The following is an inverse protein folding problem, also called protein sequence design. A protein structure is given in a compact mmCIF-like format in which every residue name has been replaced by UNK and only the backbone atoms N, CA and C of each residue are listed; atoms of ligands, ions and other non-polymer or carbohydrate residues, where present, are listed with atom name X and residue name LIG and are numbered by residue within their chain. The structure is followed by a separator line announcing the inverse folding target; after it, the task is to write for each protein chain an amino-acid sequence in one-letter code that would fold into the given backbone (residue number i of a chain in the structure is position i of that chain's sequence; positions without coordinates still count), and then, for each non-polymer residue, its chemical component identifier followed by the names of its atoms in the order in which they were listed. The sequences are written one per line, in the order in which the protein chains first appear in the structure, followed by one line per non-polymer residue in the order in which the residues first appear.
data_IF_450222236871
#
_entry.id   IF_450222236871
#
_cell.length_a   1.000
_cell.length_b   1.000
_cell.length_c   1.000
_cell.angle_alpha   90.00
_cell.angle_beta   90.00
_cell.angle_gamma   90.00
#
_symmetry.space_group_name_H-M   'P 1'
#
loop_
_entity.id
_entity.type
_entity.pdbx_description
1 polymer ?
#
# COMPACT_ATOMS: atom_id res chain seq x y z
N UNK A 1 -7.18 -29.15 10.37
CA UNK A 1 -6.05 -30.21 8.83
C UNK A 1 -5.33 -28.55 8.82
N UNK A 2 -4.48 -28.64 9.55
CA UNK A 2 -2.94 -28.30 9.73
C UNK A 2 -2.09 -27.89 8.17
N UNK A 3 -2.23 -27.06 7.41
CA UNK A 3 -1.40 -26.47 6.30
C UNK A 3 -0.31 -26.05 6.90
N UNK A 4 0.80 -27.36 6.99
CA UNK A 4 2.36 -26.42 7.28
C UNK A 4 2.92 -25.52 6.37
N UNK A 5 3.31 -24.78 6.63
CA UNK A 5 4.00 -23.92 5.52
C UNK A 5 5.46 -23.62 6.21
N UNK A 6 6.02 -25.12 5.98
CA UNK A 6 7.74 -25.01 6.26
C UNK A 6 8.51 -24.98 5.38
N UNK A 7 8.29 -23.52 4.63
CA UNK A 7 10.14 -22.81 4.00
C UNK A 7 10.27 -21.62 4.08
N UNK A 8 10.41 -21.38 5.43
CA UNK A 8 10.73 -20.27 6.06
C UNK A 8 12.23 -19.96 5.38
N UNK A 9 12.13 -18.76 4.58
CA UNK A 9 13.76 -18.31 4.01
C UNK A 9 14.10 -17.51 5.45
N UNK A 10 15.53 -17.53 5.42
CA UNK A 10 15.72 -17.25 6.41
C UNK A 10 15.72 -15.45 7.22
N UNK A 11 14.85 -14.92 6.27
CA UNK A 11 14.41 -13.61 6.70
C UNK A 11 13.12 -13.56 7.22
N UNK A 12 11.37 -14.71 6.75
CA UNK A 12 10.47 -14.00 7.58
C UNK A 12 9.91 -14.16 8.36
N UNK A 13 10.01 -14.22 9.73
CA UNK A 13 9.09 -14.28 10.52
C UNK A 13 7.69 -14.28 10.28
N UNK A 14 6.96 -15.57 10.68
CA UNK A 14 5.38 -15.70 10.24
C UNK A 14 4.59 -14.84 10.49
N UNK A 15 4.99 -13.71 11.13
CA UNK A 15 4.47 -12.08 11.75
C UNK A 15 5.16 -10.98 11.13
N UNK A 16 4.47 -10.66 9.97
CA UNK A 16 5.12 -9.41 9.25
C UNK A 16 5.90 -8.61 9.90
N UNK A 17 5.91 -8.43 11.08
CA UNK A 17 6.15 -7.21 12.47
C UNK A 17 7.58 -6.38 12.24
N UNK A 18 7.93 -5.88 12.59
CA UNK A 18 9.12 -5.75 12.36
C UNK A 18 9.36 -4.42 13.27
N UNK A 19 10.12 -4.45 14.50
CA UNK A 19 10.44 -3.73 15.39
C UNK A 19 11.50 -2.58 14.88
N UNK A 20 12.37 -3.02 14.08
CA UNK A 20 13.47 -2.47 13.59
C UNK A 20 12.84 -0.52 13.44
N UNK A 21 13.84 0.37 13.47
CA UNK A 21 13.61 1.94 12.99
C UNK A 21 13.46 1.40 11.50
N UNK A 22 12.30 1.48 11.05
CA UNK A 22 11.81 2.06 9.47
C UNK A 22 13.26 2.57 8.68
N UNK A 23 13.73 0.88 8.23
CA UNK A 23 14.91 1.63 7.26
C UNK A 23 14.97 2.23 5.62
N UNK A 24 14.75 3.42 6.09
CA UNK A 24 14.77 4.53 4.66
C UNK A 24 14.90 3.67 3.56
N UNK A 25 16.66 3.10 3.96
CA UNK A 25 17.49 2.76 2.17
C UNK A 25 16.52 1.36 2.18
N UNK A 26 16.59 0.63 2.73
CA UNK A 26 15.77 -0.41 1.94
C UNK A 26 14.34 -0.02 1.57
N UNK A 27 13.23 1.02 2.34
CA UNK A 27 12.51 1.39 2.09
C UNK A 27 12.51 1.87 0.08
N UNK A 28 13.62 2.51 0.53
CA UNK A 28 13.99 3.37 -0.81
C UNK A 28 13.97 2.13 -2.28
N UNK A 29 14.98 1.38 -1.68
CA UNK A 29 15.25 0.03 -2.68
C UNK A 29 14.37 -0.58 -2.88
N UNK A 30 13.57 -0.97 -2.29
CA UNK A 30 12.39 -2.24 -2.29
C UNK A 30 10.97 -1.72 -3.07
N UNK A 31 10.88 -0.57 -2.05
CA UNK A 31 9.01 -0.06 -2.56
C UNK A 31 9.59 0.63 -3.54
N UNK A 32 9.43 0.39 -4.79
CA UNK A 32 9.63 1.23 -5.93
C UNK A 32 8.47 2.58 -6.43
N UNK A 33 7.32 1.65 -6.33
CA UNK A 33 5.99 2.64 -6.04
C UNK A 33 5.93 3.45 -5.24
N UNK A 34 6.17 3.34 -4.11
CA UNK A 34 6.14 3.92 -2.93
C UNK A 34 7.08 5.43 -3.35
N UNK A 35 8.65 5.06 -3.82
CA UNK A 35 9.71 6.15 -3.99
C UNK A 35 8.75 7.20 -5.34
N UNK A 36 8.53 6.57 -6.13
CA UNK A 36 7.86 7.02 -7.46
C UNK A 36 6.50 7.72 -7.10
N UNK A 37 5.94 7.50 -5.73
CA UNK A 37 4.64 8.38 -5.76
C UNK A 37 5.49 10.16 -4.75
N UNK A 38 4.88 10.83 -5.70
CA UNK A 38 5.52 11.81 -4.80
C UNK A 38 5.08 12.85 -3.90
N UNK A 39 3.77 12.08 -3.17
CA UNK A 39 3.43 12.39 -2.02
C UNK A 39 3.89 11.42 -0.62
N UNK A 40 4.96 10.42 -1.26
CA UNK A 40 5.43 9.16 -0.46
C UNK A 40 4.65 8.33 0.42
N UNK A 41 3.11 8.11 -0.73
CA UNK A 41 2.37 7.45 0.15
C UNK A 41 2.69 6.24 0.25
N UNK A 42 2.45 5.60 1.53
CA UNK A 42 2.40 4.29 2.23
C UNK A 42 1.31 3.32 1.22
N UNK A 43 2.11 2.75 -0.02
CA UNK A 43 1.37 2.02 -0.82
C UNK A 43 0.90 0.92 -0.66
N UNK A 44 2.11 0.30 -0.07
CA UNK A 44 2.10 -1.30 0.35
C UNK A 44 0.50 -1.48 1.70
N UNK A 45 0.93 -0.49 2.58
CA UNK A 45 -0.18 -0.61 3.80
C UNK A 45 -1.45 -0.30 3.55
N UNK A 46 -1.59 0.82 2.80
CA UNK A 46 -3.45 0.78 2.38
C UNK A 46 -4.02 -0.30 1.56
N UNK A 47 -2.53 -0.55 0.30
CA UNK A 47 -3.16 -2.00 -0.13
C UNK A 47 -3.52 -3.37 0.09
N UNK A 48 -2.60 -3.08 1.26
CA UNK A 48 -2.98 -4.47 2.30
C UNK A 48 -3.74 -4.19 3.26
N UNK A 49 -4.67 -2.93 3.80
CA UNK A 49 -5.97 -2.53 4.24
C UNK A 49 -6.97 -2.96 3.20
N UNK A 50 -6.94 -2.74 1.59
CA UNK A 50 -7.96 -3.13 0.75
C UNK A 50 -8.27 -4.38 0.47
N UNK A 51 -6.94 -5.23 0.64
CA UNK A 51 -7.07 -6.73 0.46
C UNK A 51 -7.96 -6.62 1.41
N UNK A 52 -8.17 -6.87 2.86
CA UNK A 52 -8.31 -7.14 3.67
C UNK A 52 -9.47 -6.42 4.48
N UNK A 53 -10.05 -6.20 3.20
CA UNK A 53 -11.63 -5.49 3.42
C UNK A 53 -11.70 -4.26 4.09
N UNK A 54 -10.10 -4.04 4.57
CA UNK A 54 -10.70 -2.56 6.02
C UNK A 54 -10.14 -1.23 5.34
N UNK A 55 -11.15 -0.89 4.13
CA UNK A 55 -11.24 0.46 3.53
C UNK A 55 -11.24 1.32 4.43
N UNK A 56 -11.86 1.74 5.62
CA UNK A 56 -11.79 2.97 6.26
C UNK A 56 -10.44 3.08 6.37
N UNK A 57 -9.69 2.09 7.15
CA UNK A 57 -8.49 1.99 7.18
C UNK A 57 -7.04 2.09 6.09
N UNK A 58 -7.61 2.28 5.20
CA UNK A 58 -7.41 1.82 3.64
C UNK A 58 -6.80 3.68 3.39
N UNK A 59 -8.36 4.06 3.55
CA UNK A 59 -8.29 5.74 3.32
C UNK A 59 -7.81 6.61 4.58
N UNK A 60 -7.67 6.04 5.69
CA UNK A 60 -7.01 6.60 6.53
C UNK A 60 -5.78 6.92 6.82
N UNK A 61 -4.77 5.68 6.09
CA UNK A 61 -3.35 5.36 5.62
C UNK A 61 -3.35 6.60 4.68
N UNK A 62 -4.00 6.39 3.48
CA UNK A 62 -3.73 7.44 2.60
C UNK A 62 -3.97 8.96 2.93
N UNK A 63 -4.44 9.17 4.19
CA UNK A 63 -4.99 10.45 4.54
C UNK A 63 -3.68 11.46 4.77
N UNK A 64 -2.75 10.02 5.69
CA UNK A 64 -1.60 10.49 6.76
C UNK A 64 -0.74 11.76 5.77
N UNK A 65 -0.62 11.04 4.39
CA UNK A 65 0.43 11.79 3.35
C UNK A 65 -0.61 12.44 2.06
N UNK A 66 -2.13 12.68 2.38
CA UNK A 66 -2.57 13.23 1.23
C UNK A 66 -3.79 13.56 1.94
N UNK A 67 -4.18 15.18 1.81
CA UNK A 67 -5.41 15.78 2.45
C UNK A 67 -6.87 15.48 1.23
N UNK A 68 -6.06 14.78 -0.14
CA UNK A 68 -6.91 14.67 -1.06
C UNK A 68 -7.08 13.45 -1.40
N UNK A 69 -7.24 12.20 -0.74
CA UNK A 69 -7.20 10.63 -1.39
C UNK A 69 -8.42 10.75 -2.43
N UNK A 70 -9.19 10.65 -2.28
CA UNK A 70 -10.42 10.37 -3.00
C UNK A 70 -10.32 11.09 -4.45
N UNK A 71 -9.77 12.46 -4.68
CA UNK A 71 -9.74 13.09 -6.00
C UNK A 71 -8.30 12.53 -6.85
N UNK A 72 -7.49 12.06 -5.98
CA UNK A 72 -6.43 11.51 -6.40
C UNK A 72 -6.57 9.96 -6.85
N UNK A 73 -7.21 9.21 -6.42
CA UNK A 73 -7.74 8.04 -6.86
C UNK A 73 -8.54 7.98 -8.15
N UNK A 74 -9.14 9.68 -8.87
CA UNK A 74 -9.60 9.69 -9.82
C UNK A 74 -8.44 10.38 -11.10
N UNK A 75 -7.68 11.57 -10.63
CA UNK A 75 -7.28 11.85 -11.34
C UNK A 75 -5.40 12.13 -11.45
N UNK A 76 -5.25 10.95 -10.47
CA UNK A 76 -3.55 10.80 -10.35
C UNK A 76 -3.20 10.13 -11.56
N UNK A 77 -1.85 10.70 -12.02
CA UNK A 77 -1.21 10.50 -13.28
C UNK A 77 -0.77 9.27 -13.17
N UNK A 78 -0.80 8.46 -11.71
CA UNK A 78 -0.16 7.20 -11.68
C UNK A 78 1.40 6.45 -11.90
N UNK A 79 2.48 7.61 -11.60
CA UNK A 79 3.59 7.35 -11.26
C UNK A 79 4.58 5.88 -10.70
N UNK A 80 3.40 5.82 -9.58
CA UNK A 80 3.57 4.25 -8.81
C UNK A 80 3.00 3.21 -9.85
N UNK A 81 2.38 3.01 -10.51
CA UNK A 81 2.11 1.69 -10.80
C UNK A 81 3.23 1.54 -12.65
N UNK A 82 3.80 2.51 -13.10
CA UNK A 82 4.51 2.35 -14.18
C UNK A 82 5.97 1.91 -13.25
N UNK A 83 6.49 2.27 -11.88
CA UNK A 83 7.37 1.64 -11.01
C UNK A 83 6.68 0.57 -10.38
N UNK A 84 5.77 -0.38 -10.56
CA UNK A 84 5.57 -1.19 -9.83
C UNK A 84 6.65 -2.78 -9.86
N UNK A 85 6.61 -3.34 -8.94
CA UNK A 85 7.26 -4.48 -9.28
C UNK A 85 6.65 -5.59 -10.08
N UNK A 86 5.46 -5.83 -9.72
CA UNK A 86 4.33 -6.71 -10.34
C UNK A 86 4.59 -6.44 -11.91
N UNK A 87 4.58 -5.07 -12.38
CA UNK A 87 4.27 -5.11 -13.78
C UNK A 87 6.27 -4.94 -14.54
N UNK A 88 7.10 -5.75 -13.90
CA UNK A 88 8.45 -5.84 -14.18
C UNK A 88 8.31 -7.33 -15.01
N UNK A 89 8.91 -7.12 -16.39
CA UNK A 89 9.33 -8.21 -17.19
C UNK A 89 9.31 -10.00 -16.74
N UNK A 90 8.53 -10.47 -17.47
CA UNK A 90 7.61 -11.58 -16.70
C UNK A 90 6.97 -11.94 -15.23
N UNK A 91 6.49 -10.56 -14.80
CA UNK A 91 5.93 -11.26 -13.66
C UNK A 91 3.93 -10.85 -13.20
N UNK A 92 3.95 -10.20 -14.93
CA UNK A 92 2.70 -9.59 -15.48
C UNK A 92 2.28 -8.51 -15.50
N UNK A 93 1.36 -8.03 -14.68
CA UNK A 93 0.53 -6.56 -15.20
C UNK A 93 1.28 -5.78 -13.65
N UNK A 94 1.16 -4.55 -13.62
CA UNK A 94 1.35 -3.18 -12.51
C UNK A 94 -0.08 -3.56 -11.65
N UNK A 95 -0.10 -3.49 -10.29
CA UNK A 95 -0.80 -3.76 -9.33
C UNK A 95 -1.85 -2.30 -9.69
N UNK A 96 -3.57 -2.04 -9.81
CA UNK A 96 -4.32 -1.02 -10.10
C UNK A 96 -4.04 -0.04 -8.80
N UNK A 97 -3.13 0.39 -8.64
CA UNK A 97 -2.26 1.51 -7.32
C UNK A 97 -4.16 2.46 -7.16
N UNK A 98 -3.97 3.44 -8.11
CA UNK A 98 -4.79 4.33 -7.83
C UNK A 98 -6.13 4.03 -7.62
N UNK A 99 -6.67 2.95 -8.55
CA UNK A 99 -8.05 2.22 -8.53
C UNK A 99 -7.85 1.63 -7.01
N UNK A 100 -7.48 0.91 -6.50
CA UNK A 100 -7.40 0.83 -4.87
C UNK A 100 -7.28 2.18 -4.07
N UNK A 101 -6.81 2.78 -4.39
CA UNK A 101 -7.03 4.27 -3.65
C UNK A 101 -8.44 4.95 -3.85
N UNK A 102 -8.90 4.99 -5.10
CA UNK A 102 -10.33 5.38 -5.00
C UNK A 102 -11.12 4.26 -4.66
N UNK A 103 -10.79 2.89 -4.62
CA UNK A 103 -11.66 2.04 -3.47
C UNK A 103 -11.91 2.00 -2.28
N UNK A 104 -10.89 2.99 -1.43
CA UNK A 104 -10.63 2.97 -0.05
C UNK A 104 -11.56 4.35 0.34
N UNK A 105 -11.23 5.34 -0.62
CA UNK A 105 -12.58 6.30 -0.52
C UNK A 105 -13.88 6.13 -0.52
N UNK A 106 -13.91 5.38 -1.93
CA UNK A 106 -15.51 5.33 -1.83
C UNK A 106 -16.45 3.88 -1.15
N UNK A 107 -15.29 3.27 -0.19
CA UNK A 107 -15.93 2.58 0.37
C UNK A 107 -15.48 2.65 1.61
N UNK A 108 -15.01 3.83 1.85
CA UNK A 108 -14.50 4.15 3.28
C UNK A 108 -16.35 4.59 4.12
N UNK A 109 -16.85 4.32 4.92
CA UNK A 109 -17.73 4.68 5.63
C UNK A 109 -18.10 6.04 5.39
N UNK A 110 -19.77 6.63 5.49
CA UNK A 110 -19.74 8.45 5.60
C UNK A 110 -19.29 9.26 6.14
N UNK A 111 -18.74 8.59 7.35
CA UNK A 111 -18.01 8.72 9.06
C UNK A 111 -17.15 9.65 9.04
N UNK A 112 -16.50 10.77 9.08
CA UNK A 112 -15.22 11.89 8.90
C UNK A 112 -14.11 10.11 9.84
N UNK A 113 -13.28 10.44 8.93
CA UNK A 113 -11.62 9.61 9.59
C UNK A 113 -11.05 10.48 10.51
N UNK A 114 -10.44 10.05 11.55
CA UNK A 114 -9.75 10.59 12.39
C UNK A 114 -8.68 10.56 12.12
N UNK A 115 -7.63 11.26 12.35
CA UNK A 115 -6.38 11.06 12.18
C UNK A 115 -5.87 10.90 13.46
N UNK A 116 -5.08 9.52 13.69
CA UNK A 116 -3.80 9.63 14.69
C UNK A 116 -2.65 10.85 14.68
N UNK A 117 -2.54 11.71 15.88
CA UNK A 117 -1.07 12.58 15.92
C UNK A 117 0.18 11.52 15.24
#
# INVERSE_FOLDING_TARGET
MSANFKSTTALSVAEGDSTAPQDLFWLEQNIPCQVACPAGTDIPGYLEAVYQGRFREAYAINLRDNVFPAVLGRVCSRPCEDACRHGRDGNGEPVAICFSKRSAADFSASQPVELQP
#
